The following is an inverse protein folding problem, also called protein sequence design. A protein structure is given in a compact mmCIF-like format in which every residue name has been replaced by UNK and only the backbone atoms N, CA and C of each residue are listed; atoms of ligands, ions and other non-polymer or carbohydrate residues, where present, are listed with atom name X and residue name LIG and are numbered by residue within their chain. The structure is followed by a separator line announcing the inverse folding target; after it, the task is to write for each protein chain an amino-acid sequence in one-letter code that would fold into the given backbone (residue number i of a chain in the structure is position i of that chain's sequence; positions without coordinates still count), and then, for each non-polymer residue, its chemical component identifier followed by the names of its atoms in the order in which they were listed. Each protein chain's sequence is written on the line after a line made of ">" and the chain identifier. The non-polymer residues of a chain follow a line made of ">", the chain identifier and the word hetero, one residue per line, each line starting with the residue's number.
data_IF_086830848812
#
_entry.id   IF_086830848812
#
_cell.length_a   1.000
_cell.length_b   1.000
_cell.length_c   1.000
_cell.angle_alpha   90.00
_cell.angle_beta   90.00
_cell.angle_gamma   90.00
#
_symmetry.space_group_name_H-M   'P 1'
#
loop_
_entity.id
_entity.type
_entity.pdbx_description
1 polymer ?
2 non-polymer ?
3 water ?
#
# COMPACT_ATOMS: atom_id res chain seq x y z
N UNK A 1 -23.57 8.97 11.31
CA UNK A 1 -22.63 8.49 10.31
C UNK A 1 -23.16 7.27 9.56
N UNK A 2 -22.96 7.26 8.25
CA UNK A 2 -23.11 6.01 7.50
C UNK A 2 -21.86 5.16 7.69
N UNK A 3 -21.99 3.87 7.39
CA UNK A 3 -20.95 2.91 7.69
C UNK A 3 -20.97 1.78 6.67
N UNK A 4 -19.78 1.28 6.35
CA UNK A 4 -19.59 0.05 5.59
C UNK A 4 -19.10 -1.01 6.56
N UNK A 5 -19.98 -1.94 6.89
CA UNK A 5 -19.63 -3.01 7.81
C UNK A 5 -19.43 -4.31 7.03
N UNK A 6 -18.72 -5.24 7.66
CA UNK A 6 -18.44 -6.54 7.08
C UNK A 6 -19.64 -7.46 7.32
N UNK A 7 -20.35 -7.81 6.26
CA UNK A 7 -21.54 -8.65 6.40
C UNK A 7 -21.16 -10.12 6.58
N UNK A 8 -20.17 -10.59 5.82
CA UNK A 8 -19.74 -11.98 5.90
C UNK A 8 -18.31 -12.07 5.41
N UNK A 9 -17.58 -13.06 5.92
CA UNK A 9 -16.19 -13.23 5.53
C UNK A 9 -16.11 -13.87 4.14
N UNK A 10 -15.29 -13.34 3.24
CA UNK A 10 -15.34 -13.77 1.85
C UNK A 10 -14.68 -15.12 1.62
N UNK A 11 -15.08 -15.75 0.52
CA UNK A 11 -14.50 -17.01 0.05
C UNK A 11 -13.82 -16.72 -1.29
N UNK A 12 -12.49 -16.83 -1.30
CA UNK A 12 -11.75 -16.42 -2.48
C UNK A 12 -11.78 -14.90 -2.60
N UNK A 13 -12.11 -14.40 -3.78
CA UNK A 13 -12.22 -12.97 -3.96
C UNK A 13 -13.43 -12.43 -3.20
N UNK A 14 -13.34 -11.21 -2.66
CA UNK A 14 -14.50 -10.63 -1.97
C UNK A 14 -15.54 -10.16 -2.97
N UNK A 15 -16.81 -10.30 -2.58
CA UNK A 15 -17.94 -9.85 -3.37
C UNK A 15 -18.64 -8.70 -2.66
N UNK A 16 -19.52 -8.03 -3.40
CA UNK A 16 -20.31 -6.96 -2.81
C UNK A 16 -21.20 -7.48 -1.67
N UNK A 17 -21.53 -8.77 -1.70
CA UNK A 17 -22.32 -9.37 -0.63
C UNK A 17 -21.60 -9.28 0.71
N UNK A 18 -20.27 -9.39 0.71
CA UNK A 18 -19.50 -9.38 1.94
C UNK A 18 -19.56 -8.05 2.69
N UNK A 19 -20.07 -6.98 2.06
CA UNK A 19 -20.19 -5.69 2.69
C UNK A 19 -21.65 -5.33 2.89
N UNK A 20 -21.90 -4.36 3.78
CA UNK A 20 -23.24 -3.85 3.97
C UNK A 20 -23.16 -2.39 4.41
N UNK A 21 -24.18 -1.62 4.02
CA UNK A 21 -24.23 -0.19 4.28
C UNK A 21 -25.28 0.10 5.34
N UNK A 22 -24.91 0.84 6.38
CA UNK A 22 -25.83 1.03 7.50
C UNK A 22 -25.64 2.42 8.11
N UNK A 23 -26.76 3.05 8.46
CA UNK A 23 -26.67 4.31 9.21
C UNK A 23 -26.69 4.04 10.70
N UNK A 24 -26.08 4.95 11.45
CA UNK A 24 -26.02 4.83 12.89
C UNK A 24 -25.96 6.24 13.47
N UNK A 25 -26.50 6.37 14.69
CA UNK A 25 -26.43 7.65 15.40
C UNK A 25 -25.00 7.90 15.84
N UNK A 26 -24.37 8.93 15.27
CA UNK A 26 -22.98 9.26 15.57
C UNK A 26 -22.89 10.61 16.25
N UNK A 27 -23.01 10.67 17.58
CA UNK A 27 -22.83 11.95 18.27
C UNK A 27 -21.74 11.90 19.32
N UNK A 28 -22.17 11.96 20.60
CA UNK A 28 -21.40 11.91 21.84
C UNK A 28 -19.92 12.27 21.70
N UNK A 29 -19.58 13.49 21.29
CA UNK A 29 -18.16 13.86 21.20
C UNK A 29 -17.49 13.93 22.57
N UNK A 30 -18.24 14.24 23.62
CA UNK A 30 -17.78 14.20 25.00
C UNK A 30 -16.68 15.21 25.30
N UNK A 31 -16.33 15.33 26.58
CA UNK A 31 -15.21 16.18 27.00
C UNK A 31 -13.95 15.34 27.10
N UNK A 32 -12.82 15.93 26.72
CA UNK A 32 -11.58 15.21 26.59
C UNK A 32 -11.41 14.48 25.27
N UNK A 33 -12.43 14.48 24.41
CA UNK A 33 -12.41 13.77 23.14
C UNK A 33 -12.86 14.74 22.04
N UNK A 34 -12.90 14.24 20.81
CA UNK A 34 -13.32 15.04 19.67
C UNK A 34 -14.07 14.16 18.68
N UNK A 35 -14.85 14.82 17.82
CA UNK A 35 -15.57 14.15 16.75
C UNK A 35 -14.92 14.49 15.42
N UNK A 36 -14.43 13.47 14.72
CA UNK A 36 -13.84 13.62 13.40
C UNK A 36 -14.85 13.24 12.33
N UNK A 37 -14.87 14.05 11.26
CA UNK A 37 -15.70 13.80 10.09
C UNK A 37 -14.76 13.60 8.90
N UNK A 38 -14.90 12.45 8.22
CA UNK A 38 -13.94 12.06 7.19
C UNK A 38 -14.22 12.79 5.87
N UNK A 39 -13.14 13.05 5.13
CA UNK A 39 -13.21 13.57 3.78
C UNK A 39 -12.66 12.58 2.76
N UNK A 40 -11.59 11.88 3.12
CA UNK A 40 -10.97 10.88 2.27
C UNK A 40 -10.77 9.60 3.07
N UNK A 41 -10.88 8.47 2.38
CA UNK A 41 -10.66 7.16 2.99
C UNK A 41 -9.74 6.34 2.09
N UNK A 42 -8.65 5.86 2.67
CA UNK A 42 -7.73 5.01 1.94
C UNK A 42 -8.26 3.59 1.85
N UNK A 43 -8.00 2.94 0.71
CA UNK A 43 -8.26 1.52 0.52
C UNK A 43 -6.95 0.84 0.19
N UNK A 44 -6.67 -0.28 0.85
CA UNK A 44 -5.37 -0.92 0.75
C UNK A 44 -5.52 -2.42 0.73
N UNK A 45 -4.60 -3.14 0.08
CA UNK A 45 -4.74 -4.60 -0.02
C UNK A 45 -4.80 -5.33 1.31
N UNK A 46 -4.10 -4.83 2.34
CA UNK A 46 -4.11 -5.51 3.64
C UNK A 46 -5.51 -5.71 4.17
N UNK A 47 -6.45 -4.84 3.79
CA UNK A 47 -7.82 -4.94 4.27
C UNK A 47 -8.44 -6.29 3.92
N UNK A 48 -8.05 -6.88 2.79
CA UNK A 48 -8.52 -8.22 2.46
C UNK A 48 -8.25 -9.19 3.60
N UNK A 49 -7.02 -9.19 4.11
CA UNK A 49 -6.68 -10.04 5.23
C UNK A 49 -7.52 -9.76 6.46
N UNK A 50 -7.92 -8.51 6.66
CA UNK A 50 -8.75 -8.17 7.80
C UNK A 50 -10.17 -8.69 7.67
N UNK A 51 -10.58 -9.11 6.47
CA UNK A 51 -11.91 -9.70 6.31
C UNK A 51 -11.91 -11.18 6.68
N UNK A 52 -10.77 -11.86 6.53
CA UNK A 52 -10.64 -13.25 6.93
C UNK A 52 -10.26 -13.34 8.40
N UNK A 53 -10.62 -14.47 9.02
CA UNK A 53 -10.34 -14.69 10.44
C UNK A 53 -9.09 -15.54 10.66
N UNK A 54 -8.26 -15.70 9.65
CA UNK A 54 -7.02 -16.46 9.81
C UNK A 54 -6.09 -15.74 10.79
N UNK A 55 -5.26 -16.53 11.47
CA UNK A 55 -4.31 -15.97 12.41
C UNK A 55 -3.36 -15.02 11.68
N UNK A 56 -3.29 -13.78 12.15
CA UNK A 56 -2.55 -12.74 11.44
C UNK A 56 -1.96 -11.77 12.45
N UNK A 57 -1.25 -10.77 11.93
CA UNK A 57 -0.58 -9.78 12.76
C UNK A 57 -1.56 -8.90 13.52
N UNK A 58 -2.83 -8.87 13.12
CA UNK A 58 -3.82 -8.02 13.75
C UNK A 58 -5.13 -8.79 13.87
N UNK A 59 -6.06 -8.21 14.63
CA UNK A 59 -7.36 -8.84 14.79
C UNK A 59 -8.20 -8.64 13.53
N UNK A 60 -8.96 -9.65 13.12
CA UNK A 60 -9.85 -9.46 11.97
C UNK A 60 -11.01 -8.55 12.31
N UNK A 61 -11.64 -8.03 11.26
CA UNK A 61 -12.83 -7.21 11.45
C UNK A 61 -14.00 -8.10 11.86
N UNK A 62 -14.64 -7.76 12.98
CA UNK A 62 -15.78 -8.53 13.42
C UNK A 62 -16.98 -8.36 12.51
N UNK A 63 -17.83 -9.39 12.49
CA UNK A 63 -19.05 -9.33 11.69
C UNK A 63 -19.89 -8.14 12.13
N UNK A 64 -20.37 -7.37 11.16
CA UNK A 64 -21.22 -6.19 11.33
C UNK A 64 -20.49 -5.02 11.98
N UNK A 65 -19.17 -5.10 12.17
CA UNK A 65 -18.39 -3.97 12.67
C UNK A 65 -17.82 -3.17 11.51
N UNK A 66 -17.45 -1.93 11.79
CA UNK A 66 -16.98 -1.05 10.73
C UNK A 66 -15.71 -1.62 10.11
N UNK A 67 -15.58 -1.49 8.80
CA UNK A 67 -14.35 -1.83 8.13
C UNK A 67 -13.29 -0.78 8.46
N UNK A 68 -12.05 -1.24 8.64
CA UNK A 68 -10.98 -0.41 9.14
C UNK A 68 -10.26 0.29 7.99
N UNK A 69 -9.41 1.25 8.31
CA UNK A 69 -8.62 1.94 7.32
C UNK A 69 -8.25 3.34 7.77
N UNK A 70 -7.15 3.84 7.22
CA UNK A 70 -6.75 5.21 7.48
C UNK A 70 -7.59 6.21 6.72
N UNK A 71 -7.84 7.36 7.36
CA UNK A 71 -8.67 8.39 6.78
C UNK A 71 -8.00 9.74 6.95
N UNK A 72 -8.47 10.71 6.19
CA UNK A 72 -8.14 12.12 6.37
C UNK A 72 -9.41 12.84 6.79
N UNK A 73 -9.41 13.39 8.00
CA UNK A 73 -10.64 13.93 8.58
C UNK A 73 -10.43 15.38 9.00
N UNK A 74 -11.55 16.04 9.22
CA UNK A 74 -11.58 17.33 9.89
C UNK A 74 -12.24 17.19 11.25
N UNK A 75 -11.72 17.93 12.22
CA UNK A 75 -12.41 18.08 13.49
C UNK A 75 -13.68 18.88 13.29
N UNK A 76 -14.76 18.42 13.91
CA UNK A 76 -16.00 19.18 13.94
C UNK A 76 -16.53 19.41 15.35
N UNK A 77 -15.92 18.79 16.37
CA UNK A 77 -16.33 18.97 17.75
C UNK A 77 -15.19 19.56 18.56
N UNK A 78 -15.52 20.51 19.44
CA UNK A 78 -14.53 21.17 20.28
C UNK A 78 -13.74 20.17 21.11
N UNK A 79 -12.58 19.74 20.59
CA UNK A 79 -11.72 18.85 21.36
C UNK A 79 -11.17 19.57 22.58
N UNK A 80 -11.30 18.92 23.74
CA UNK A 80 -10.64 19.43 24.93
C UNK A 80 -9.12 19.33 24.82
N UNK A 81 -8.61 18.46 23.95
CA UNK A 81 -7.19 18.34 23.71
C UNK A 81 -6.68 19.55 22.93
N UNK A 82 -5.57 19.38 22.21
CA UNK A 82 -4.92 20.51 21.53
C UNK A 82 -5.27 20.57 20.04
N UNK A 83 -6.54 20.30 19.68
CA UNK A 83 -6.98 20.35 18.30
C UNK A 83 -8.27 21.15 18.19
N UNK A 84 -8.36 21.98 17.16
CA UNK A 84 -9.44 22.95 17.02
C UNK A 84 -10.43 22.53 15.94
N UNK A 85 -11.62 23.14 15.98
CA UNK A 85 -12.64 22.93 14.96
C UNK A 85 -12.12 23.44 13.62
N UNK A 86 -11.59 22.53 12.80
CA UNK A 86 -11.08 22.91 11.50
C UNK A 86 -9.77 22.25 11.14
N UNK A 87 -9.02 21.81 12.16
CA UNK A 87 -7.72 21.19 11.92
C UNK A 87 -7.89 19.88 11.16
N UNK A 88 -7.21 19.76 10.02
CA UNK A 88 -7.16 18.51 9.29
C UNK A 88 -6.20 17.56 9.98
N UNK A 89 -6.53 16.27 9.96
CA UNK A 89 -5.74 15.26 10.69
C UNK A 89 -5.83 13.93 9.96
N UNK A 90 -4.70 13.21 9.97
CA UNK A 90 -4.65 11.84 9.48
C UNK A 90 -5.06 10.91 10.63
N UNK A 91 -6.20 10.25 10.47
CA UNK A 91 -6.75 9.38 11.49
C UNK A 91 -6.89 7.95 10.95
N UNK A 92 -7.57 7.10 11.72
CA UNK A 92 -7.78 5.70 11.38
C UNK A 92 -9.22 5.33 11.74
N UNK A 93 -10.18 6.02 11.13
CA UNK A 93 -11.59 5.92 11.50
C UNK A 93 -12.36 4.92 10.65
N UNK A 94 -11.78 4.38 9.59
CA UNK A 94 -12.43 3.35 8.82
C UNK A 94 -13.43 3.89 7.81
N UNK A 95 -14.31 2.99 7.37
CA UNK A 95 -15.25 3.27 6.29
C UNK A 95 -16.55 3.82 6.88
N UNK A 96 -16.47 5.06 7.37
CA UNK A 96 -17.66 5.70 7.93
C UNK A 96 -17.49 7.21 7.88
N UNK A 97 -18.57 7.92 8.22
CA UNK A 97 -18.56 9.37 8.16
C UNK A 97 -17.91 9.98 9.40
N UNK A 98 -18.28 9.51 10.59
CA UNK A 98 -17.88 10.15 11.83
C UNK A 98 -17.21 9.15 12.76
N UNK A 99 -16.40 9.67 13.65
CA UNK A 99 -15.81 8.86 14.72
C UNK A 99 -15.43 9.78 15.88
N UNK A 100 -15.09 9.17 17.00
CA UNK A 100 -14.65 9.90 18.19
C UNK A 100 -13.20 9.52 18.45
N UNK A 101 -12.38 10.53 18.77
CA UNK A 101 -10.94 10.34 18.85
C UNK A 101 -10.35 11.14 20.00
N UNK A 102 -9.11 10.79 20.33
CA UNK A 102 -8.31 11.42 21.37
C UNK A 102 -6.89 10.86 21.31
N UNK A 103 -6.16 11.18 20.23
CA UNK A 103 -4.86 10.59 19.99
C UNK A 103 -4.97 9.20 19.40
N UNK A 104 -4.02 8.83 18.54
CA UNK A 104 -2.90 9.68 18.19
C UNK A 104 -2.95 10.12 16.74
N UNK A 105 -3.64 11.23 16.48
CA UNK A 105 -3.70 11.77 15.14
C UNK A 105 -2.40 12.48 14.75
N UNK A 106 -2.41 12.99 13.52
CA UNK A 106 -1.30 13.77 12.97
C UNK A 106 -1.85 15.06 12.37
N UNK A 107 -1.61 16.19 13.03
CA UNK A 107 -2.14 17.46 12.54
C UNK A 107 -1.61 17.74 11.14
N UNK A 108 -2.51 17.93 10.18
CA UNK A 108 -2.16 18.58 8.93
C UNK A 108 -2.82 19.95 8.80
N UNK A 109 -3.18 20.57 9.93
CA UNK A 109 -4.01 21.76 9.93
C UNK A 109 -3.45 22.85 9.03
N UNK A 110 -4.35 23.56 8.35
CA UNK A 110 -5.78 23.34 8.51
C UNK A 110 -6.48 24.59 9.02
N UNK A 111 -7.66 24.90 8.48
CA UNK A 111 -8.35 24.03 7.54
C UNK A 111 -7.92 24.23 6.09
N UNK A 112 -6.68 24.66 5.89
CA UNK A 112 -6.11 24.85 4.56
C UNK A 112 -4.75 24.15 4.45
N UNK A 113 -4.71 22.82 4.47
CA UNK A 113 -3.54 22.11 3.97
C UNK A 113 -3.59 22.04 2.45
N UNK A 114 -2.41 21.98 1.85
CA UNK A 114 -2.32 22.02 0.39
C UNK A 114 -2.98 20.80 -0.24
N UNK A 115 -2.38 19.62 -0.03
CA UNK A 115 -2.91 18.35 -0.54
C UNK A 115 -3.07 17.40 0.64
N UNK A 116 -4.17 17.53 1.39
CA UNK A 116 -4.34 16.66 2.57
C UNK A 116 -4.44 15.18 2.23
N UNK A 117 -5.08 14.83 1.12
CA UNK A 117 -5.22 13.43 0.73
C UNK A 117 -3.87 12.77 0.52
N UNK A 118 -2.82 13.54 0.21
CA UNK A 118 -1.49 12.98 0.08
C UNK A 118 -1.02 12.29 1.36
N UNK A 119 -1.63 12.63 2.50
CA UNK A 119 -1.29 11.96 3.76
C UNK A 119 -1.69 10.49 3.77
N UNK A 120 -2.47 10.04 2.78
CA UNK A 120 -2.80 8.63 2.65
C UNK A 120 -1.91 7.89 1.65
N UNK A 121 -1.02 8.60 0.96
CA UNK A 121 -0.21 7.98 -0.07
C UNK A 121 1.26 8.32 -0.02
N UNK A 122 1.69 9.25 -0.87
CA UNK A 122 3.12 9.51 -1.04
C UNK A 122 3.72 10.05 0.25
N UNK A 123 2.97 10.85 0.99
CA UNK A 123 3.43 11.38 2.28
C UNK A 123 2.90 10.56 3.45
N UNK A 124 2.23 9.44 3.19
CA UNK A 124 1.65 8.65 4.25
C UNK A 124 2.17 7.22 4.29
N UNK A 125 1.27 6.29 4.60
CA UNK A 125 1.68 4.90 4.86
C UNK A 125 2.35 4.23 3.66
N UNK A 126 1.83 4.32 2.43
CA UNK A 126 2.51 3.60 1.33
C UNK A 126 3.87 4.17 0.97
N UNK A 127 4.00 5.49 0.92
CA UNK A 127 5.30 6.09 0.67
C UNK A 127 6.31 5.76 1.75
N UNK A 128 5.86 5.77 3.02
CA UNK A 128 6.72 5.38 4.12
C UNK A 128 7.13 3.92 4.01
N UNK A 129 6.20 3.05 3.62
CA UNK A 129 6.51 1.64 3.41
C UNK A 129 7.59 1.47 2.36
N UNK A 130 7.41 2.11 1.21
CA UNK A 130 8.41 2.04 0.14
C UNK A 130 9.77 2.55 0.63
N UNK A 131 9.78 3.75 1.21
CA UNK A 131 11.00 4.35 1.72
C UNK A 131 11.76 3.41 2.65
N UNK A 132 11.09 2.97 3.73
CA UNK A 132 11.76 2.15 4.73
C UNK A 132 12.19 0.81 4.14
N UNK A 133 11.28 0.11 3.45
CA UNK A 133 11.62 -1.20 2.92
C UNK A 133 12.79 -1.15 1.95
N UNK A 134 12.81 -0.17 1.06
CA UNK A 134 13.88 -0.10 0.07
C UNK A 134 15.20 0.33 0.70
N UNK A 135 15.18 1.40 1.49
CA UNK A 135 16.43 1.98 1.96
C UNK A 135 17.04 1.19 3.11
N UNK A 136 16.23 0.74 4.07
CA UNK A 136 16.75 0.09 5.25
C UNK A 136 16.98 -1.40 5.07
N UNK A 137 16.18 -2.06 4.23
CA UNK A 137 16.34 -3.50 3.97
C UNK A 137 17.02 -3.76 2.64
N UNK A 138 16.50 -3.16 1.56
CA UNK A 138 17.14 -3.34 0.26
C UNK A 138 18.53 -2.74 0.20
N UNK A 139 18.72 -1.58 0.84
CA UNK A 139 20.00 -0.88 0.92
C UNK A 139 20.64 -0.75 -0.46
N UNK A 140 20.07 0.06 -1.34
CA UNK A 140 20.57 0.11 -2.72
C UNK A 140 21.94 0.75 -2.83
N UNK A 141 22.78 0.17 -3.67
CA UNK A 141 24.06 0.73 -4.05
C UNK A 141 24.04 1.05 -5.54
N UNK A 142 24.90 1.98 -5.96
CA UNK A 142 24.91 2.41 -7.35
C UNK A 142 25.27 1.24 -8.27
N UNK A 143 24.47 1.07 -9.32
CA UNK A 143 24.62 -0.05 -10.22
C UNK A 143 23.76 -1.25 -9.90
N UNK A 144 23.14 -1.27 -8.71
CA UNK A 144 22.23 -2.36 -8.37
C UNK A 144 21.05 -2.40 -9.33
N UNK A 145 20.57 -3.60 -9.61
CA UNK A 145 19.36 -3.78 -10.41
C UNK A 145 18.20 -4.03 -9.45
N UNK A 146 17.18 -3.18 -9.55
CA UNK A 146 16.02 -3.21 -8.67
C UNK A 146 14.79 -3.65 -9.47
N UNK A 147 14.07 -4.62 -8.95
CA UNK A 147 12.85 -5.14 -9.57
C UNK A 147 11.73 -5.06 -8.55
N UNK A 148 10.59 -4.51 -8.96
CA UNK A 148 9.42 -4.41 -8.11
C UNK A 148 8.18 -4.58 -8.98
N UNK A 149 7.23 -5.38 -8.50
CA UNK A 149 5.96 -5.59 -9.17
C UNK A 149 4.92 -4.63 -8.58
N UNK A 150 3.72 -4.64 -9.17
CA UNK A 150 2.70 -3.62 -8.91
C UNK A 150 3.32 -2.23 -9.02
N UNK A 151 4.05 -2.03 -10.12
CA UNK A 151 5.02 -0.94 -10.23
C UNK A 151 4.37 0.44 -10.32
N UNK A 152 3.10 0.53 -10.69
CA UNK A 152 2.42 1.82 -10.74
C UNK A 152 1.51 2.04 -9.52
N UNK A 153 1.55 1.13 -8.55
CA UNK A 153 0.71 1.23 -7.38
C UNK A 153 1.26 2.18 -6.33
N UNK A 154 0.63 2.14 -5.16
CA UNK A 154 0.98 3.07 -4.09
C UNK A 154 2.41 2.86 -3.61
N UNK A 155 2.77 1.61 -3.33
CA UNK A 155 4.11 1.32 -2.83
C UNK A 155 5.11 1.15 -3.98
N UNK A 156 4.70 0.44 -5.05
CA UNK A 156 5.65 0.09 -6.10
C UNK A 156 6.20 1.28 -6.85
N UNK A 157 5.34 2.27 -7.16
CA UNK A 157 5.81 3.45 -7.86
C UNK A 157 6.83 4.21 -7.03
N UNK A 158 6.60 4.31 -5.72
CA UNK A 158 7.57 4.97 -4.85
C UNK A 158 8.86 4.18 -4.76
N UNK A 159 8.77 2.86 -4.63
CA UNK A 159 9.98 2.03 -4.63
C UNK A 159 10.80 2.29 -5.89
N UNK A 160 10.14 2.29 -7.04
CA UNK A 160 10.87 2.46 -8.29
C UNK A 160 11.50 3.82 -8.42
N UNK A 161 10.76 4.88 -8.08
CA UNK A 161 11.30 6.23 -8.25
C UNK A 161 12.42 6.51 -7.26
N UNK A 162 12.26 6.06 -6.00
CA UNK A 162 13.35 6.20 -5.03
C UNK A 162 14.58 5.42 -5.48
N UNK A 163 14.36 4.21 -6.00
CA UNK A 163 15.49 3.45 -6.51
C UNK A 163 16.19 4.12 -7.67
N UNK A 164 15.41 4.79 -8.52
CA UNK A 164 16.01 5.53 -9.63
C UNK A 164 16.88 6.67 -9.12
N UNK A 165 16.36 7.45 -8.16
CA UNK A 165 17.20 8.54 -7.65
C UNK A 165 18.33 8.05 -6.77
N UNK A 166 18.32 6.78 -6.34
CA UNK A 166 19.42 6.20 -5.60
C UNK A 166 20.44 5.50 -6.50
N UNK A 167 20.32 5.65 -7.82
CA UNK A 167 21.29 5.09 -8.73
C UNK A 167 21.05 3.66 -9.17
N UNK A 168 19.83 3.15 -9.04
CA UNK A 168 19.51 1.80 -9.47
C UNK A 168 19.00 1.80 -10.90
N UNK A 169 19.33 0.73 -11.61
CA UNK A 169 18.57 0.36 -12.80
C UNK A 169 17.29 -0.31 -12.33
N UNK A 170 16.15 0.27 -12.69
CA UNK A 170 14.87 -0.10 -12.11
C UNK A 170 14.05 -0.83 -13.16
N UNK A 171 13.75 -2.10 -12.91
CA UNK A 171 12.91 -2.93 -13.78
C UNK A 171 11.56 -3.05 -13.11
N UNK A 172 10.52 -2.52 -13.75
CA UNK A 172 9.18 -2.64 -13.24
C UNK A 172 8.47 -3.88 -13.73
N UNK A 173 7.45 -4.27 -12.97
CA UNK A 173 6.52 -5.33 -13.37
C UNK A 173 5.11 -4.84 -13.08
N UNK A 174 4.25 -4.88 -14.08
CA UNK A 174 2.88 -4.39 -13.93
C UNK A 174 1.97 -5.19 -14.83
N UNK A 175 0.66 -4.98 -14.67
CA UNK A 175 -0.33 -5.71 -15.44
C UNK A 175 -0.91 -4.89 -16.59
N UNK A 176 -0.60 -5.29 -17.81
CA UNK A 176 -1.13 -4.63 -18.98
C UNK A 176 -0.15 -3.61 -19.57
N UNK A 177 -0.34 -3.33 -20.86
CA UNK A 177 0.60 -2.46 -21.57
C UNK A 177 0.51 -1.02 -21.09
N UNK A 178 -0.69 -0.54 -20.77
CA UNK A 178 -0.85 0.85 -20.38
C UNK A 178 -0.08 1.14 -19.10
N UNK A 179 -0.12 0.22 -18.13
CA UNK A 179 0.58 0.45 -16.87
C UNK A 179 2.09 0.40 -17.06
N UNK A 180 2.59 -0.54 -17.88
CA UNK A 180 4.02 -0.59 -18.14
C UNK A 180 4.50 0.67 -18.86
N UNK A 181 3.74 1.12 -19.85
CA UNK A 181 4.12 2.32 -20.59
C UNK A 181 4.02 3.56 -19.71
N UNK A 182 3.08 3.59 -18.76
CA UNK A 182 3.04 4.71 -17.82
C UNK A 182 4.22 4.67 -16.85
N UNK A 183 4.62 3.46 -16.43
CA UNK A 183 5.77 3.33 -15.55
C UNK A 183 7.04 3.81 -16.25
N UNK A 184 7.16 3.55 -17.55
CA UNK A 184 8.34 4.01 -18.27
C UNK A 184 8.27 5.50 -18.59
N UNK A 185 7.13 5.97 -19.09
CA UNK A 185 7.04 7.33 -19.62
C UNK A 185 7.01 8.37 -18.49
N UNK A 186 6.28 8.09 -17.42
CA UNK A 186 6.04 9.09 -16.38
C UNK A 186 6.80 8.82 -15.09
N UNK A 187 6.89 7.56 -14.66
CA UNK A 187 7.57 7.23 -13.42
C UNK A 187 9.08 7.06 -13.59
N UNK A 188 9.59 7.09 -14.81
CA UNK A 188 11.01 7.03 -15.04
C UNK A 188 11.63 5.65 -14.94
N UNK A 189 10.82 4.59 -14.97
CA UNK A 189 11.36 3.24 -14.92
C UNK A 189 12.18 2.96 -16.18
N UNK A 190 13.29 2.24 -16.01
CA UNK A 190 14.09 1.85 -17.17
C UNK A 190 13.34 0.86 -18.05
N UNK A 191 12.71 -0.14 -17.44
CA UNK A 191 11.84 -1.08 -18.13
C UNK A 191 10.61 -1.35 -17.27
N UNK A 192 9.61 -1.97 -17.87
CA UNK A 192 8.45 -2.45 -17.13
C UNK A 192 7.84 -3.61 -17.92
N UNK A 193 7.71 -4.77 -17.26
CA UNK A 193 7.32 -6.00 -17.91
C UNK A 193 5.89 -6.34 -17.53
N UNK A 194 5.11 -6.79 -18.52
CA UNK A 194 3.71 -7.17 -18.32
C UNK A 194 3.66 -8.59 -17.77
N UNK A 195 3.17 -8.74 -16.53
CA UNK A 195 3.07 -10.08 -15.96
C UNK A 195 1.90 -10.87 -16.54
N UNK A 196 1.00 -10.21 -17.28
CA UNK A 196 -0.07 -10.93 -17.96
C UNK A 196 0.35 -11.47 -19.32
N UNK A 197 1.51 -11.06 -19.82
CA UNK A 197 2.01 -11.57 -21.09
C UNK A 197 2.36 -13.05 -20.97
N UNK A 198 2.10 -13.81 -22.02
CA UNK A 198 2.31 -15.25 -21.98
C UNK A 198 3.77 -15.62 -21.77
N UNK A 199 4.69 -14.84 -22.34
CA UNK A 199 6.12 -15.06 -22.18
C UNK A 199 6.73 -14.11 -21.16
N UNK A 200 6.03 -13.89 -20.05
CA UNK A 200 6.45 -12.89 -19.07
C UNK A 200 7.81 -13.22 -18.47
N UNK A 201 8.01 -14.49 -18.08
CA UNK A 201 9.28 -14.87 -17.46
C UNK A 201 10.45 -14.66 -18.41
N UNK A 202 10.26 -14.97 -19.70
CA UNK A 202 11.35 -14.81 -20.66
C UNK A 202 11.67 -13.34 -20.89
N UNK A 203 10.65 -12.49 -20.97
CA UNK A 203 10.89 -11.05 -21.09
C UNK A 203 11.66 -10.54 -19.88
N UNK A 204 11.26 -10.96 -18.68
CA UNK A 204 11.94 -10.51 -17.47
C UNK A 204 13.40 -10.95 -17.47
N UNK A 205 13.65 -12.22 -17.78
CA UNK A 205 15.02 -12.72 -17.85
C UNK A 205 15.83 -12.01 -18.92
N UNK A 206 15.16 -11.58 -20.00
CA UNK A 206 15.88 -10.91 -21.08
C UNK A 206 16.30 -9.50 -20.68
N UNK A 207 15.41 -8.76 -20.02
CA UNK A 207 15.79 -7.40 -19.61
C UNK A 207 16.67 -7.40 -18.37
N UNK A 208 16.69 -8.49 -17.60
CA UNK A 208 17.56 -8.62 -16.43
C UNK A 208 18.84 -9.35 -16.79
N UNK A 209 19.55 -8.85 -17.82
CA UNK A 209 20.72 -9.54 -18.34
C UNK A 209 21.85 -9.62 -17.32
N UNK A 210 21.88 -8.71 -16.35
CA UNK A 210 22.92 -8.71 -15.32
C UNK A 210 22.42 -9.23 -13.98
N UNK A 211 21.24 -9.84 -13.94
CA UNK A 211 20.69 -10.36 -12.70
C UNK A 211 19.93 -9.32 -11.92
N UNK A 212 19.40 -9.77 -10.78
CA UNK A 212 18.59 -8.93 -9.90
C UNK A 212 19.31 -8.82 -8.56
N UNK A 213 19.57 -7.59 -8.12
CA UNK A 213 20.21 -7.35 -6.83
C UNK A 213 19.23 -7.04 -5.73
N UNK A 214 18.12 -6.36 -6.04
CA UNK A 214 17.07 -6.11 -5.06
C UNK A 214 15.75 -6.44 -5.71
N UNK A 215 14.95 -7.30 -5.06
CA UNK A 215 13.58 -7.56 -5.46
C UNK A 215 12.66 -7.12 -4.33
N UNK A 216 11.97 -6.01 -4.54
CA UNK A 216 10.98 -5.53 -3.58
C UNK A 216 9.70 -6.33 -3.79
N UNK A 217 9.44 -7.27 -2.88
CA UNK A 217 8.36 -8.24 -3.07
C UNK A 217 7.02 -7.63 -2.68
N UNK A 218 6.12 -7.51 -3.66
CA UNK A 218 4.76 -7.04 -3.42
C UNK A 218 3.70 -8.06 -3.78
N UNK A 219 4.05 -9.13 -4.50
CA UNK A 219 3.05 -9.94 -5.19
C UNK A 219 3.19 -11.42 -4.82
N UNK A 220 4.40 -11.95 -4.94
CA UNK A 220 4.60 -13.38 -4.77
C UNK A 220 4.15 -14.16 -5.99
N UNK A 221 3.91 -15.46 -5.77
CA UNK A 221 3.31 -16.30 -6.80
C UNK A 221 4.15 -16.39 -8.06
N UNK A 222 3.46 -16.26 -9.21
CA UNK A 222 4.12 -16.41 -10.51
C UNK A 222 5.25 -15.42 -10.69
N UNK A 223 5.08 -14.19 -10.18
CA UNK A 223 6.10 -13.17 -10.35
C UNK A 223 7.38 -13.56 -9.61
N UNK A 224 7.26 -14.00 -8.36
CA UNK A 224 8.44 -14.42 -7.63
C UNK A 224 9.04 -15.69 -8.22
N UNK A 225 8.19 -16.57 -8.78
CA UNK A 225 8.72 -17.74 -9.49
C UNK A 225 9.60 -17.31 -10.66
N UNK A 226 9.18 -16.28 -11.38
CA UNK A 226 9.99 -15.78 -12.49
C UNK A 226 11.23 -15.03 -11.98
N UNK A 227 11.16 -14.45 -10.78
CA UNK A 227 12.28 -13.68 -10.25
C UNK A 227 13.38 -14.59 -9.73
N UNK A 228 13.02 -15.69 -9.08
CA UNK A 228 13.96 -16.52 -8.34
C UNK A 228 15.23 -16.88 -9.11
N UNK A 229 15.19 -17.45 -10.32
CA UNK A 229 16.45 -17.83 -10.99
C UNK A 229 17.28 -16.64 -11.47
N UNK A 230 16.74 -15.42 -11.39
CA UNK A 230 17.47 -14.23 -11.81
C UNK A 230 18.13 -13.51 -10.64
N UNK A 231 17.95 -14.00 -9.42
CA UNK A 231 18.53 -13.35 -8.25
C UNK A 231 20.04 -13.49 -8.24
N UNK A 232 20.73 -12.40 -7.91
CA UNK A 232 22.18 -12.39 -7.83
C UNK A 232 22.66 -12.81 -6.45
N UNK A 233 23.93 -13.19 -6.39
CA UNK A 233 24.59 -13.40 -5.11
C UNK A 233 24.54 -12.12 -4.29
N UNK A 234 24.20 -12.26 -3.00
CA UNK A 234 24.11 -11.09 -2.15
C UNK A 234 22.89 -10.23 -2.36
N UNK A 235 21.86 -10.78 -3.00
CA UNK A 235 20.63 -10.02 -3.24
C UNK A 235 19.87 -9.80 -1.94
N UNK A 236 19.04 -8.76 -1.94
CA UNK A 236 18.19 -8.42 -0.80
C UNK A 236 16.73 -8.45 -1.24
N UNK A 237 15.88 -9.03 -0.40
CA UNK A 237 14.46 -9.12 -0.71
C UNK A 237 13.64 -8.51 0.42
N UNK A 238 13.31 -7.21 0.35
CA UNK A 238 12.33 -6.65 1.29
C UNK A 238 10.95 -7.26 1.08
N UNK A 239 10.49 -8.04 2.04
CA UNK A 239 9.23 -8.76 1.92
C UNK A 239 8.11 -7.86 2.40
N UNK A 240 7.43 -7.21 1.45
CA UNK A 240 6.40 -6.22 1.74
C UNK A 240 4.99 -6.80 1.68
N UNK A 241 4.65 -7.49 0.58
CA UNK A 241 3.33 -8.05 0.43
C UNK A 241 3.35 -9.24 -0.50
N UNK A 242 2.24 -9.97 -0.52
CA UNK A 242 2.07 -11.15 -1.37
C UNK A 242 0.65 -11.19 -1.90
N UNK A 243 0.25 -10.12 -2.61
CA UNK A 243 -1.16 -9.91 -2.95
C UNK A 243 -1.71 -11.02 -3.83
N UNK A 244 -0.84 -11.70 -4.59
CA UNK A 244 -1.31 -12.75 -5.50
C UNK A 244 -1.97 -13.90 -4.76
N UNK A 245 -1.71 -14.06 -3.47
CA UNK A 245 -2.28 -15.15 -2.67
C UNK A 245 -3.28 -14.66 -1.62
N UNK A 246 -3.62 -13.37 -1.61
CA UNK A 246 -4.56 -12.87 -0.61
C UNK A 246 -5.93 -13.51 -0.76
N UNK A 247 -6.31 -13.86 -1.99
CA UNK A 247 -7.58 -14.52 -2.26
C UNK A 247 -7.44 -16.04 -2.39
N UNK A 248 -6.27 -16.59 -2.04
CA UNK A 248 -6.05 -18.01 -2.21
C UNK A 248 -6.87 -18.82 -1.21
N UNK A 249 -7.42 -19.94 -1.68
CA UNK A 249 -8.19 -20.84 -0.85
C UNK A 249 -7.40 -22.06 -0.40
N UNK A 250 -6.22 -22.30 -0.98
CA UNK A 250 -5.39 -23.43 -0.61
C UNK A 250 -3.98 -23.17 -1.13
N UNK A 251 -3.06 -24.07 -0.79
CA UNK A 251 -1.69 -23.98 -1.25
C UNK A 251 -1.53 -24.63 -2.62
N UNK A 252 -0.55 -24.20 -3.41
CA UNK A 252 -0.32 -24.84 -4.71
C UNK A 252 0.04 -26.31 -4.55
N UNK A 253 -0.24 -27.08 -5.59
CA UNK A 253 0.08 -28.51 -5.59
C UNK A 253 1.57 -28.73 -5.80
N UNK A 254 1.95 -29.92 -6.27
CA UNK A 254 3.33 -30.21 -6.57
C UNK A 254 4.19 -30.35 -5.33
N UNK A 255 5.45 -30.73 -5.52
CA UNK A 255 6.33 -30.98 -4.38
C UNK A 255 6.57 -29.71 -3.57
N UNK A 256 6.98 -29.92 -2.32
CA UNK A 256 7.21 -28.83 -1.38
C UNK A 256 8.53 -28.14 -1.71
N UNK A 257 8.46 -26.84 -2.04
CA UNK A 257 9.62 -26.07 -2.43
C UNK A 257 10.17 -25.19 -1.32
N UNK A 258 9.69 -25.36 -0.08
CA UNK A 258 10.18 -24.53 1.02
C UNK A 258 11.67 -24.72 1.24
N UNK A 259 12.11 -25.98 1.34
CA UNK A 259 13.54 -26.25 1.47
C UNK A 259 14.30 -25.79 0.23
N UNK A 260 13.65 -25.78 -0.93
CA UNK A 260 14.29 -25.27 -2.14
C UNK A 260 14.58 -23.78 -2.00
N UNK A 261 13.60 -23.01 -1.54
CA UNK A 261 13.83 -21.58 -1.35
C UNK A 261 14.88 -21.33 -0.28
N UNK A 262 14.86 -22.12 0.80
CA UNK A 262 15.89 -21.95 1.83
C UNK A 262 17.28 -22.26 1.29
N UNK A 263 17.39 -23.31 0.47
CA UNK A 263 18.67 -23.64 -0.14
C UNK A 263 19.13 -22.55 -1.09
N UNK A 264 18.19 -21.90 -1.78
CA UNK A 264 18.55 -20.81 -2.67
C UNK A 264 19.02 -19.59 -1.88
N UNK A 265 18.34 -19.26 -0.79
CA UNK A 265 18.77 -18.15 0.07
C UNK A 265 20.15 -18.43 0.64
N UNK A 266 20.46 -19.69 0.94
CA UNK A 266 21.78 -20.04 1.46
C UNK A 266 22.84 -19.95 0.37
N UNK A 267 22.60 -20.60 -0.78
CA UNK A 267 23.62 -20.67 -1.83
C UNK A 267 23.90 -19.29 -2.42
N UNK A 268 22.89 -18.44 -2.53
CA UNK A 268 23.06 -17.11 -3.08
C UNK A 268 23.25 -16.03 -2.01
N UNK A 269 23.26 -16.41 -0.73
CA UNK A 269 23.53 -15.48 0.38
C UNK A 269 22.57 -14.29 0.33
N UNK A 270 21.28 -14.60 0.37
CA UNK A 270 20.22 -13.62 0.16
C UNK A 270 19.56 -13.29 1.50
N UNK A 271 19.28 -12.01 1.72
CA UNK A 271 18.52 -11.54 2.87
C UNK A 271 17.06 -11.36 2.45
N UNK A 272 16.19 -12.19 3.01
CA UNK A 272 14.74 -12.03 2.85
C UNK A 272 14.16 -11.65 4.20
N UNK A 273 13.56 -10.47 4.27
CA UNK A 273 13.14 -9.89 5.55
C UNK A 273 11.76 -9.27 5.38
N UNK A 274 10.79 -9.83 6.11
CA UNK A 274 9.47 -9.23 6.14
C UNK A 274 9.40 -8.06 7.12
N UNK A 275 8.47 -7.16 6.86
CA UNK A 275 8.29 -5.99 7.71
C UNK A 275 6.85 -5.51 7.60
N UNK A 276 6.35 -4.96 8.69
CA UNK A 276 5.04 -4.30 8.73
C UNK A 276 5.29 -2.86 9.16
N UNK A 277 4.94 -1.91 8.29
CA UNK A 277 5.25 -0.51 8.53
C UNK A 277 4.54 0.02 9.77
N UNK A 278 3.42 -0.62 10.14
CA UNK A 278 2.66 -0.16 11.31
C UNK A 278 3.39 -0.44 12.62
N UNK A 279 4.47 -1.22 12.59
CA UNK A 279 5.34 -1.33 13.76
C UNK A 279 5.93 0.04 14.07
N UNK A 280 6.50 0.16 15.27
CA UNK A 280 6.99 1.44 15.76
C UNK A 280 8.25 1.84 14.99
N UNK A 281 8.07 2.68 13.97
CA UNK A 281 9.17 3.31 13.25
C UNK A 281 9.10 4.82 13.41
N UNK A 282 8.70 5.27 14.61
CA UNK A 282 8.59 6.70 14.86
C UNK A 282 9.90 7.44 14.69
N UNK A 283 11.02 6.77 14.95
CA UNK A 283 12.33 7.39 14.81
C UNK A 283 12.71 7.63 13.35
N UNK A 284 12.05 6.95 12.41
CA UNK A 284 12.38 7.09 10.99
C UNK A 284 11.39 7.93 10.22
N UNK A 285 10.21 8.22 10.79
CA UNK A 285 9.17 8.91 10.03
C UNK A 285 9.57 10.35 9.71
N UNK A 286 10.26 11.02 10.64
CA UNK A 286 10.68 12.39 10.36
C UNK A 286 11.67 12.47 9.22
N UNK A 287 12.65 11.55 9.20
CA UNK A 287 13.59 11.50 8.09
C UNK A 287 12.85 11.19 6.79
N UNK A 288 11.91 10.24 6.82
CA UNK A 288 11.14 9.94 5.63
C UNK A 288 10.39 11.17 5.13
N UNK A 289 9.76 11.91 6.04
CA UNK A 289 8.96 13.06 5.66
C UNK A 289 9.83 14.14 5.04
N UNK A 290 10.96 14.46 5.67
CA UNK A 290 11.87 15.46 5.11
C UNK A 290 12.35 15.04 3.72
N UNK A 291 12.80 13.79 3.58
CA UNK A 291 13.32 13.32 2.30
C UNK A 291 12.26 13.32 1.21
N UNK A 292 11.05 12.83 1.54
CA UNK A 292 10.00 12.73 0.53
C UNK A 292 9.47 14.10 0.14
N UNK A 293 9.38 15.03 1.10
CA UNK A 293 9.00 16.40 0.76
C UNK A 293 10.02 17.03 -0.17
N UNK A 294 11.31 16.83 0.11
CA UNK A 294 12.35 17.36 -0.77
C UNK A 294 12.25 16.74 -2.16
N UNK A 295 12.12 15.41 -2.23
CA UNK A 295 12.08 14.73 -3.53
C UNK A 295 10.84 15.12 -4.32
N UNK A 296 9.72 15.36 -3.65
CA UNK A 296 8.53 15.84 -4.34
C UNK A 296 8.75 17.25 -4.88
N UNK A 297 9.35 18.13 -4.07
CA UNK A 297 9.63 19.49 -4.55
C UNK A 297 10.62 19.47 -5.71
N UNK A 298 11.60 18.58 -5.67
CA UNK A 298 12.61 18.49 -6.73
C UNK A 298 12.06 17.88 -8.01
N UNK A 299 10.83 17.40 -8.02
CA UNK A 299 10.28 16.79 -9.22
C UNK A 299 10.77 15.39 -9.49
N UNK A 300 11.31 14.70 -8.48
CA UNK A 300 11.81 13.35 -8.64
C UNK A 300 10.80 12.29 -8.25
N UNK A 301 9.59 12.69 -7.83
CA UNK A 301 8.55 11.77 -7.39
C UNK A 301 7.25 12.21 -8.03
N UNK A 302 6.69 11.37 -8.89
CA UNK A 302 5.34 11.55 -9.39
C UNK A 302 4.40 10.67 -8.56
N UNK A 303 3.34 11.28 -8.05
CA UNK A 303 2.35 10.57 -7.24
C UNK A 303 1.03 10.53 -8.02
N UNK A 304 0.65 9.34 -8.47
CA UNK A 304 -0.63 9.14 -9.12
C UNK A 304 -1.66 8.70 -8.09
N UNK A 305 -2.79 9.40 -8.05
CA UNK A 305 -3.87 9.10 -7.13
C UNK A 305 -5.11 8.72 -7.94
N UNK A 306 -5.82 7.71 -7.45
CA UNK A 306 -7.05 7.23 -8.08
C UNK A 306 -8.18 7.58 -7.10
N UNK A 307 -8.79 8.74 -7.32
CA UNK A 307 -9.87 9.23 -6.47
C UNK A 307 -11.21 8.84 -7.06
N UNK A 308 -11.96 8.02 -6.33
CA UNK A 308 -13.32 7.66 -6.71
C UNK A 308 -14.28 8.27 -5.69
N UNK A 309 -15.41 8.77 -6.17
CA UNK A 309 -16.32 9.54 -5.35
C UNK A 309 -17.41 8.64 -4.75
N UNK A 310 -17.76 8.91 -3.50
CA UNK A 310 -18.85 8.21 -2.84
C UNK A 310 -18.41 7.06 -1.94
N UNK A 311 -18.68 7.18 -0.64
CA UNK A 311 -18.37 6.10 0.29
C UNK A 311 -19.19 4.85 -0.03
N UNK A 312 -20.40 5.02 -0.56
CA UNK A 312 -21.21 3.88 -0.97
C UNK A 312 -20.52 3.06 -2.05
N UNK A 313 -19.59 3.66 -2.80
CA UNK A 313 -18.81 2.95 -3.81
C UNK A 313 -17.54 2.32 -3.26
N UNK A 314 -17.22 2.55 -1.98
CA UNK A 314 -15.99 2.04 -1.41
C UNK A 314 -15.83 0.52 -1.53
N UNK A 315 -16.86 -0.32 -1.33
CA UNK A 315 -16.67 -1.77 -1.53
C UNK A 315 -16.16 -2.11 -2.92
N UNK A 316 -16.93 -1.74 -3.96
CA UNK A 316 -16.58 -2.10 -5.32
C UNK A 316 -15.15 -1.68 -5.66
N UNK A 317 -14.82 -0.40 -5.41
CA UNK A 317 -13.46 0.09 -5.60
C UNK A 317 -12.45 -0.87 -4.99
N UNK A 318 -12.64 -1.21 -3.71
CA UNK A 318 -11.74 -2.14 -3.03
C UNK A 318 -11.61 -3.43 -3.81
N UNK A 319 -12.74 -4.01 -4.23
CA UNK A 319 -12.69 -5.24 -5.03
C UNK A 319 -11.84 -5.00 -6.28
N UNK A 320 -12.12 -3.92 -7.00
CA UNK A 320 -11.32 -3.61 -8.18
C UNK A 320 -9.85 -3.44 -7.83
N UNK A 321 -9.57 -2.86 -6.66
CA UNK A 321 -8.18 -2.68 -6.23
C UNK A 321 -7.45 -4.01 -6.18
N UNK A 322 -8.15 -5.08 -5.79
CA UNK A 322 -7.48 -6.37 -5.69
C UNK A 322 -7.21 -7.00 -7.04
N UNK A 323 -7.89 -6.55 -8.10
CA UNK A 323 -7.72 -7.11 -9.43
C UNK A 323 -6.91 -6.20 -10.36
N UNK A 324 -6.32 -5.13 -9.82
CA UNK A 324 -5.56 -4.22 -10.65
C UNK A 324 -6.40 -3.24 -11.43
N UNK A 325 -7.67 -3.06 -11.07
CA UNK A 325 -8.51 -2.08 -11.74
C UNK A 325 -8.12 -0.65 -11.41
N UNK A 326 -7.35 -0.46 -10.34
CA UNK A 326 -6.90 0.87 -9.95
C UNK A 326 -5.72 1.31 -10.81
N UNK A 327 -5.60 2.62 -10.96
CA UNK A 327 -4.44 3.25 -11.60
C UNK A 327 -3.88 4.24 -10.59
N UNK A 328 -2.98 3.77 -9.74
CA UNK A 328 -2.43 4.58 -8.68
C UNK A 328 -2.99 4.19 -7.32
N UNK A 329 -2.66 5.01 -6.33
CA UNK A 329 -3.13 4.78 -4.97
C UNK A 329 -4.62 5.05 -4.88
N UNK A 330 -5.39 4.03 -4.50
CA UNK A 330 -6.84 4.12 -4.45
C UNK A 330 -7.30 4.89 -3.21
N UNK A 331 -8.13 5.90 -3.42
CA UNK A 331 -8.76 6.66 -2.34
C UNK A 331 -10.21 6.92 -2.72
N UNK A 332 -11.10 6.86 -1.73
CA UNK A 332 -12.51 7.20 -1.91
C UNK A 332 -12.80 8.51 -1.19
N UNK A 333 -13.40 9.47 -1.90
CA UNK A 333 -13.86 10.69 -1.26
C UNK A 333 -15.23 10.42 -0.63
N UNK A 334 -15.30 10.56 0.70
CA UNK A 334 -16.53 10.26 1.42
C UNK A 334 -17.44 11.47 1.59
N UNK A 335 -16.87 12.67 1.73
CA UNK A 335 -17.66 13.86 1.98
C UNK A 335 -16.92 15.08 1.42
N UNK A 336 -17.70 16.08 1.05
CA UNK A 336 -17.09 17.35 0.68
C UNK A 336 -16.72 18.12 1.94
N UNK A 337 -15.55 18.78 1.96
CA UNK A 337 -15.11 19.57 3.11
C UNK A 337 -15.96 20.81 3.38
#
# INVERSE_FOLDING_TARGET
>A
ARQIVLASRPVGAPTAENFALTQSDIPTPAQGEMLLRSVYLSLDPYMRGRMSDAKSYAEPVGIDEVMVGGTVCQVEASNHAEFEVGEWVLAYTGWQDYAISDGEGLIKLGKQPSHPSYALGVMGMPGFTAYMGLLDIGQPKEGDTLVVAAATGAVGSMVGQIGKLKGCRVIGIAGGEEKCQFAKDTLGFDECIDHKAADFAEQLAKVCHNGIDIYFENVGGKVFDAVMPLLNTGARIPLCGLISQYNATSLPEGPDRMSMLMAQLLIKRIKMQGFIIFDDYGHRYGEFAADMTQWLAQGKIHYREHLVQGLENAPDAFIGLLEGKNFGKMVVQTNQP
#
